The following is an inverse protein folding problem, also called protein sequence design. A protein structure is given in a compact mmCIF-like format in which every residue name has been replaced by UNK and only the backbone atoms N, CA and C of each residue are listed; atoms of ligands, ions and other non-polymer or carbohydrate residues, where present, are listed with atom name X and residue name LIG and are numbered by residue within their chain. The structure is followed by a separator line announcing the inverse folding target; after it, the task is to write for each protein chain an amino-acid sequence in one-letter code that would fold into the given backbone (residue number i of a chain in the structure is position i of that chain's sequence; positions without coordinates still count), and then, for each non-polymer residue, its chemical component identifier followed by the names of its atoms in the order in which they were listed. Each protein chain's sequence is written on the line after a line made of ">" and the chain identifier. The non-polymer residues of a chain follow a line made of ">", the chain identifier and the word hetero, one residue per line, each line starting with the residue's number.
data_IF_211288238008
#
_entry.id   IF_211288238008
#
_cell.length_a   1.000
_cell.length_b   1.000
_cell.length_c   1.000
_cell.angle_alpha   90.00
_cell.angle_beta   90.00
_cell.angle_gamma   90.00
#
_symmetry.space_group_name_H-M   'P 1'
#
loop_
_entity.id
_entity.type
_entity.pdbx_description
1 polymer ?
#
# COMPACT_ATOMS: atom_id res chain seq x y z
N UNK A 1 3.66 77.79 -10.29
CA UNK A 1 2.04 77.77 -9.72
C UNK A 1 2.53 76.70 -9.01
N UNK A 2 1.92 76.45 -7.84
CA UNK A 2 1.28 75.26 -6.56
C UNK A 2 2.78 74.27 -6.48
N UNK A 3 3.01 73.83 -4.58
CA UNK A 3 2.90 74.44 -3.98
C UNK A 3 2.94 73.39 -2.58
N UNK A 4 4.23 73.81 -1.69
CA UNK A 4 4.18 73.20 -0.78
C UNK A 4 3.65 72.01 -0.09
N UNK A 5 4.61 71.06 0.95
CA UNK A 5 5.44 71.43 1.82
C UNK A 5 6.18 70.61 2.57
N UNK A 6 7.58 71.16 3.42
CA UNK A 6 8.50 70.12 3.79
C UNK A 6 7.62 69.93 4.98
N UNK A 7 8.81 69.25 5.62
CA UNK A 7 9.51 69.14 7.40
C UNK A 7 8.66 69.06 8.74
N UNK A 8 8.91 67.82 9.24
CA UNK A 8 9.16 67.95 11.11
C UNK A 8 8.59 68.92 11.90
N UNK A 9 8.27 67.17 12.48
CA UNK A 9 8.78 67.87 14.17
C UNK A 9 9.11 66.29 15.11
N UNK A 10 10.37 65.98 15.99
CA UNK A 10 10.74 65.67 16.70
C UNK A 10 11.03 65.97 17.96
N UNK A 11 10.25 65.47 18.79
CA UNK A 11 10.48 65.80 20.36
C UNK A 11 10.66 64.64 20.96
N UNK A 12 11.63 63.86 21.80
CA UNK A 12 12.13 63.24 22.90
C UNK A 12 11.96 63.84 24.42
N UNK A 13 11.23 63.51 25.23
CA UNK A 13 11.58 63.45 27.01
C UNK A 13 11.84 62.13 27.11
N UNK A 14 13.09 61.50 27.50
CA UNK A 14 13.07 60.57 29.01
C UNK A 14 12.21 60.56 30.37
N UNK A 15 12.61 59.30 31.35
CA UNK A 15 13.20 58.98 32.72
C UNK A 15 12.60 57.85 33.05
N UNK A 16 12.71 56.76 33.88
CA UNK A 16 13.59 56.22 34.30
C UNK A 16 13.28 55.08 35.37
N UNK A 17 13.85 54.13 35.32
CA UNK A 17 13.94 53.27 36.12
C UNK A 17 12.57 52.54 37.40
N UNK A 18 12.80 51.22 37.91
CA UNK A 18 13.41 50.60 38.90
C UNK A 18 13.29 48.95 38.35
N UNK A 19 14.23 48.52 39.00
CA UNK A 19 14.74 46.84 39.73
C UNK A 19 14.19 46.77 40.53
N UNK A 20 13.42 45.09 40.50
CA UNK A 20 13.71 43.97 42.03
C UNK A 20 13.44 42.99 41.45
N UNK A 21 15.25 42.19 42.51
CA UNK A 21 15.48 40.91 41.54
C UNK A 21 15.20 39.87 42.67
N UNK A 22 14.70 39.11 42.56
CA UNK A 22 14.71 37.47 43.34
C UNK A 22 15.07 36.37 42.44
N UNK A 23 16.29 35.57 43.03
CA UNK A 23 17.07 34.69 42.37
C UNK A 23 16.70 33.29 43.87
N UNK A 24 16.42 32.43 43.69
CA UNK A 24 16.54 31.74 44.72
C UNK A 24 17.18 30.15 43.55
N UNK A 25 18.07 29.41 44.31
CA UNK A 25 19.15 28.50 43.43
C UNK A 25 18.51 27.24 44.46
N UNK A 26 19.34 25.98 43.84
CA UNK A 26 19.20 24.62 44.10
C UNK A 26 18.42 23.87 44.51
N UNK A 27 18.28 22.58 43.77
CA UNK A 27 19.37 21.45 43.51
C UNK A 27 18.85 20.54 42.70
N UNK A 28 19.11 19.41 41.61
CA UNK A 28 20.06 18.45 41.84
C UNK A 28 19.42 17.41 41.66
N UNK A 29 19.25 16.66 40.03
CA UNK A 29 19.45 15.38 39.81
C UNK A 29 19.71 14.80 38.40
N UNK A 30 20.94 14.45 38.38
CA UNK A 30 20.94 13.79 37.04
C UNK A 30 19.78 12.50 36.81
N UNK A 31 19.83 12.38 35.75
CA UNK A 31 18.99 10.99 35.18
C UNK A 31 18.83 10.97 33.87
N UNK A 32 19.86 10.51 32.44
CA UNK A 32 19.16 9.02 32.24
C UNK A 32 18.43 9.25 31.24
N UNK A 33 18.81 9.08 29.82
CA UNK A 33 17.97 8.52 29.02
C UNK A 33 16.26 8.70 28.56
N UNK A 34 16.21 8.85 27.55
CA UNK A 34 14.58 8.68 26.90
C UNK A 34 13.88 9.63 25.85
N UNK A 35 14.39 9.13 24.82
CA UNK A 35 13.46 9.96 23.83
C UNK A 35 12.12 9.67 24.06
N UNK A 36 10.83 10.35 23.79
CA UNK A 36 9.55 9.69 23.99
C UNK A 36 9.05 8.89 22.78
N UNK A 37 8.76 7.96 22.83
CA UNK A 37 8.39 6.68 22.28
C UNK A 37 6.89 7.74 21.79
N UNK A 38 7.01 7.67 20.15
CA UNK A 38 5.54 7.85 20.24
C UNK A 38 4.84 5.98 20.01
N UNK A 39 4.13 6.15 20.87
CA UNK A 39 3.11 4.88 20.85
C UNK A 39 1.73 5.02 20.43
N UNK A 40 1.88 5.42 19.00
CA UNK A 40 0.83 4.66 18.10
C UNK A 40 0.37 3.26 18.34
N UNK A 41 -0.02 2.60 19.24
CA UNK A 41 -0.87 1.21 19.86
C UNK A 41 -1.47 0.87 18.07
N UNK A 42 -1.35 -0.56 18.48
CA UNK A 42 -1.70 -1.23 17.12
C UNK A 42 -3.49 -1.08 17.83
N UNK A 43 -4.05 -1.11 16.23
CA UNK A 43 -5.71 -1.53 16.36
C UNK A 43 -5.89 -3.00 16.94
N UNK A 44 -6.67 -2.91 18.19
CA UNK A 44 -7.07 -4.08 18.96
C UNK A 44 -8.01 -4.29 17.80
N UNK A 45 -7.76 -5.93 18.06
CA UNK A 45 -8.68 -6.88 16.78
C UNK A 45 -10.43 -6.51 17.37
N UNK A 46 -10.41 -6.25 15.99
CA UNK A 46 -12.37 -6.15 15.91
C UNK A 46 -12.74 -7.24 14.80
N UNK A 47 -13.17 -7.85 15.08
CA UNK A 47 -13.79 -8.63 14.47
C UNK A 47 -14.93 -8.48 13.32
N UNK A 48 -14.28 -8.64 12.06
CA UNK A 48 -14.73 -7.64 10.44
C UNK A 48 -15.72 -9.00 10.18
N UNK A 49 -17.21 -8.54 10.20
CA UNK A 49 -18.14 -9.13 9.40
C UNK A 49 -17.83 -8.36 7.82
N UNK A 50 -17.26 -9.16 7.01
CA UNK A 50 -16.71 -8.83 5.47
C UNK A 50 -18.11 -9.39 4.38
N UNK A 51 -17.91 -8.71 3.21
CA UNK A 51 -19.07 -8.94 2.28
C UNK A 51 -18.82 -10.65 1.95
N UNK A 52 -19.72 -11.17 1.14
CA UNK A 52 -19.24 -12.18 1.04
C UNK A 52 -18.43 -13.07 0.71
N UNK A 53 -17.34 -13.55 0.41
CA UNK A 53 -16.40 -14.70 0.12
C UNK A 53 -17.26 -15.56 0.40
N UNK A 54 -17.69 -15.94 -1.49
CA UNK A 54 -18.09 -17.21 -1.89
C UNK A 54 -17.26 -17.58 -1.16
N UNK A 55 -17.28 -18.84 -0.20
CA UNK A 55 -16.35 -19.90 0.55
C UNK A 55 -17.27 -20.66 -1.12
N UNK A 56 -16.95 -21.34 -2.26
CA UNK A 56 -17.25 -22.48 -2.78
C UNK A 56 -16.73 -23.62 -2.48
N UNK A 57 -17.91 -24.47 -2.35
CA UNK A 57 -17.97 -25.46 -1.23
C UNK A 57 -17.64 -26.65 -1.25
N UNK A 58 -16.67 -27.32 -0.20
CA UNK A 58 -16.37 -28.71 0.30
C UNK A 58 -15.37 -28.82 -0.59
N UNK A 59 -14.15 -28.41 -0.60
CA UNK A 59 -12.57 -28.87 -0.74
C UNK A 59 -11.79 -29.21 0.85
N UNK A 60 -12.06 -30.29 0.91
CA UNK A 60 -11.35 -31.02 1.76
C UNK A 60 -10.33 -30.01 3.14
N UNK A 61 -10.73 -29.23 3.86
CA UNK A 61 -9.98 -28.41 5.00
C UNK A 61 -8.81 -29.23 4.79
N UNK A 62 -7.55 -28.39 4.18
CA UNK A 62 -6.46 -28.63 4.68
C UNK A 62 -6.22 -28.01 6.01
N UNK A 63 -5.44 -29.23 7.04
CA UNK A 63 -4.88 -28.71 8.13
C UNK A 63 -4.27 -27.76 8.11
N UNK A 64 -4.68 -26.82 9.35
CA UNK A 64 -3.68 -25.73 10.16
C UNK A 64 -2.11 -26.27 9.59
N UNK A 65 -1.32 -25.16 8.87
CA UNK A 65 0.18 -25.56 8.70
C UNK A 65 1.02 -25.30 9.80
N UNK A 66 1.51 -26.07 10.75
CA UNK A 66 2.22 -26.51 12.07
C UNK A 66 3.56 -25.69 11.45
N UNK A 67 3.68 -24.30 12.50
CA UNK A 67 5.37 -24.18 12.22
C UNK A 67 6.36 -24.59 12.92
N UNK A 68 6.09 -25.43 14.00
CA UNK A 68 7.05 -26.20 14.41
C UNK A 68 8.23 -26.96 13.71
N UNK A 69 7.67 -27.94 12.79
CA UNK A 69 8.70 -28.99 11.72
C UNK A 69 8.80 -28.38 10.20
N UNK A 70 9.44 -26.96 10.26
CA UNK A 70 9.50 -26.91 8.63
C UNK A 70 10.83 -27.08 8.13
N UNK A 71 10.24 -27.41 6.87
CA UNK A 71 11.64 -27.94 5.89
C UNK A 71 11.93 -26.56 5.01
N UNK A 72 13.11 -25.80 5.12
CA UNK A 72 13.31 -24.46 4.59
C UNK A 72 14.34 -24.86 2.96
N UNK A 73 13.93 -24.83 1.76
CA UNK A 73 14.50 -25.03 0.48
C UNK A 73 14.92 -23.40 0.30
N UNK A 74 16.23 -23.43 0.11
CA UNK A 74 16.72 -22.19 -0.90
C UNK A 74 16.41 -22.28 -2.08
N UNK A 75 15.78 -21.39 -2.96
CA UNK A 75 15.80 -21.09 -4.37
C UNK A 75 15.95 -19.56 -5.23
N UNK A 76 16.39 -19.61 -5.93
CA UNK A 76 16.70 -18.67 -6.76
C UNK A 76 15.87 -18.13 -8.00
N UNK A 77 16.28 -16.81 -8.24
CA UNK A 77 15.30 -16.07 -9.65
C UNK A 77 13.82 -16.03 -9.28
N UNK A 78 13.43 -14.99 -8.57
CA UNK A 78 14.26 -14.24 -7.42
C UNK A 78 14.73 -15.19 -6.01
N UNK A 79 15.56 -14.45 -5.20
CA UNK A 79 16.37 -14.85 -4.68
C UNK A 79 15.33 -15.63 -3.21
N UNK A 80 15.07 -16.53 -2.45
CA UNK A 80 13.65 -16.86 -1.99
C UNK A 80 14.10 -18.14 -1.03
N UNK A 81 13.55 -17.61 0.16
CA UNK A 81 13.21 -19.25 1.17
C UNK A 81 11.79 -19.58 0.92
N UNK A 82 11.72 -21.08 0.61
CA UNK A 82 10.34 -21.68 0.40
C UNK A 82 10.31 -22.56 1.96
N UNK A 83 9.11 -22.35 2.54
CA UNK A 83 9.36 -23.45 3.99
C UNK A 83 7.97 -24.16 3.33
N UNK A 84 8.44 -25.41 4.18
CA UNK A 84 7.31 -26.54 3.37
C UNK A 84 6.79 -27.60 4.76
N UNK A 85 5.98 -27.90 5.19
CA UNK A 85 5.72 -28.87 6.24
C UNK A 85 5.96 -30.41 6.25
N UNK A 86 6.32 -31.09 6.71
CA UNK A 86 6.49 -32.51 6.76
C UNK A 86 6.28 -33.24 5.51
N UNK A 87 4.88 -32.81 4.97
CA UNK A 87 4.59 -33.72 3.78
C UNK A 87 4.89 -32.67 2.73
N UNK A 88 5.57 -32.10 2.42
CA UNK A 88 6.16 -30.85 1.10
C UNK A 88 5.45 -30.40 0.42
N UNK A 89 4.36 -29.76 1.70
CA UNK A 89 3.27 -28.62 0.96
C UNK A 89 4.02 -27.20 1.50
N UNK A 90 3.82 -26.77 0.08
CA UNK A 90 4.75 -25.23 0.54
C UNK A 90 3.63 -24.72 1.56
N UNK A 91 4.20 -23.92 2.85
CA UNK A 91 3.65 -23.59 3.70
C UNK A 91 3.81 -21.33 3.50
N UNK A 92 5.12 -21.15 3.23
CA UNK A 92 5.19 -20.02 3.10
C UNK A 92 6.72 -19.96 2.21
N UNK A 93 6.65 -18.31 1.24
CA UNK A 93 7.57 -18.41 0.47
C UNK A 93 8.02 -16.41 0.65
N UNK A 94 9.30 -16.54 1.14
CA UNK A 94 10.12 -15.46 1.74
C UNK A 94 10.97 -14.57 0.71
N UNK A 95 10.60 -13.68 -0.11
CA UNK A 95 11.76 -13.29 -1.14
C UNK A 95 12.66 -12.11 -0.34
N UNK A 96 14.02 -12.20 -0.64
CA UNK A 96 15.31 -11.74 -0.10
C UNK A 96 14.97 -10.26 -0.23
N UNK A 97 14.76 -9.46 0.57
CA UNK A 97 14.75 -8.10 0.28
C UNK A 97 13.24 -7.28 0.39
N UNK A 98 12.17 -8.76 0.43
CA UNK A 98 10.80 -8.50 0.62
C UNK A 98 10.24 -8.18 1.92
N UNK A 99 9.15 -7.92 1.65
CA UNK A 99 8.55 -7.95 3.81
C UNK A 99 6.83 -8.88 3.16
N UNK A 100 6.57 -8.68 1.83
CA UNK A 100 5.09 -9.29 2.12
C UNK A 100 5.40 -11.19 1.34
N UNK A 101 4.94 -11.69 2.52
CA UNK A 101 5.11 -13.00 2.09
C UNK A 101 3.66 -14.18 1.83
N UNK A 102 3.92 -14.73 0.60
CA UNK A 102 2.90 -15.36 0.22
C UNK A 102 2.99 -16.25 1.57
N UNK A 103 1.52 -16.66 2.00
CA UNK A 103 0.87 -18.12 2.72
C UNK A 103 0.24 -18.94 1.43
N UNK A 104 0.52 -19.99 2.28
CA UNK A 104 -0.82 -21.09 1.21
C UNK A 104 -1.82 -21.03 2.72
N UNK A 105 -2.78 -20.96 2.06
CA UNK A 105 -3.91 -20.75 3.07
C UNK A 105 -5.31 -21.34 2.87
N UNK A 106 -6.46 -21.08 3.13
CA UNK A 106 -7.72 -21.81 2.45
C UNK A 106 -7.94 -20.92 1.33
N UNK A 107 -8.34 -21.72 0.30
CA UNK A 107 -8.90 -21.33 -0.90
C UNK A 107 -9.90 -20.40 -1.16
N UNK A 108 -9.73 -19.49 -2.21
CA UNK A 108 -10.59 -18.37 -1.67
C UNK A 108 -11.13 -17.93 -3.44
N UNK A 109 -12.16 -17.24 -3.67
CA UNK A 109 -12.68 -16.90 -4.85
C UNK A 109 -12.96 -15.29 -5.15
N UNK A 110 -12.29 -14.76 -5.98
CA UNK A 110 -12.08 -13.30 -5.90
C UNK A 110 -13.47 -12.88 -7.54
N UNK A 111 -14.34 -12.21 -6.75
CA UNK A 111 -15.22 -11.68 -8.64
C UNK A 111 -15.38 -10.50 -8.29
N UNK A 112 -15.85 -9.78 -9.55
CA UNK A 112 -16.52 -8.37 -9.47
C UNK A 112 -17.72 -8.74 -10.80
N UNK A 113 -18.64 -8.89 -10.54
CA UNK A 113 -19.28 -9.21 -11.70
C UNK A 113 -19.99 -8.21 -12.59
N UNK A 114 -19.85 -6.68 -11.77
CA UNK A 114 -20.04 -5.71 -12.82
C UNK A 114 -19.08 -5.16 -13.81
N UNK A 115 -17.84 -5.61 -13.86
CA UNK A 115 -16.82 -4.75 -14.96
C UNK A 115 -16.10 -6.08 -15.23
N UNK A 116 -16.87 -7.69 -14.77
CA UNK A 116 -16.01 -8.63 -15.69
C UNK A 116 -16.78 -9.96 -15.51
N UNK A 117 -16.52 -10.77 -16.13
CA UNK A 117 -17.05 -12.33 -15.55
C UNK A 117 -16.15 -13.25 -14.89
N UNK A 118 -14.92 -12.22 -15.46
CA UNK A 118 -13.95 -13.64 -14.79
C UNK A 118 -13.48 -13.50 -13.26
N UNK A 119 -13.36 -14.72 -13.16
CA UNK A 119 -12.92 -15.02 -11.34
C UNK A 119 -11.88 -15.32 -10.97
N UNK A 120 -10.85 -14.83 -9.97
CA UNK A 120 -10.06 -15.55 -9.40
C UNK A 120 -9.73 -16.36 -8.32
N UNK A 121 -9.28 -17.85 -8.43
CA UNK A 121 -9.19 -18.93 -7.62
C UNK A 121 -7.61 -18.84 -6.86
N UNK A 122 -7.51 -18.48 -5.55
CA UNK A 122 -6.07 -18.82 -4.91
C UNK A 122 -6.23 -19.21 -3.46
N UNK A 123 -5.28 -20.23 -2.95
CA UNK A 123 -4.87 -20.22 -2.02
C UNK A 123 -3.75 -19.12 -1.23
N UNK A 124 -3.21 -17.93 -1.97
CA UNK A 124 -2.64 -17.35 -1.67
C UNK A 124 -2.71 -16.25 -0.75
N UNK A 125 -2.17 -16.38 0.71
CA UNK A 125 -2.83 -15.47 1.52
C UNK A 125 -1.46 -14.45 1.84
N UNK A 126 -1.46 -13.09 1.61
CA UNK A 126 -0.40 -12.10 1.48
C UNK A 126 -0.07 -11.10 2.40
N UNK A 127 0.65 -12.17 3.73
CA UNK A 127 0.84 -11.10 5.00
C UNK A 127 2.42 -9.89 4.67
N UNK A 128 2.28 -8.93 5.85
CA UNK A 128 3.66 -8.38 5.63
C UNK A 128 4.67 -8.62 6.92
N UNK A 129 5.87 -9.28 6.86
CA UNK A 129 6.71 -9.44 7.79
C UNK A 129 7.31 -8.23 7.94
N UNK A 130 7.49 -8.19 9.80
CA UNK A 130 8.46 -7.13 10.29
C UNK A 130 9.23 -6.43 9.33
N UNK A 131 9.91 -7.10 9.46
CA UNK A 131 11.07 -6.63 8.35
C UNK A 131 11.14 -7.08 7.15
N UNK A 132 12.44 -6.82 6.10
CA UNK A 132 12.67 -7.15 4.68
C UNK A 132 13.07 -8.39 4.93
N UNK A 133 12.64 -10.07 4.83
CA UNK A 133 13.66 -11.31 4.47
C UNK A 133 15.25 -10.89 4.07
N UNK A 134 15.77 -11.89 4.42
CA UNK A 134 17.60 -12.08 4.26
C UNK A 134 17.46 -13.66 4.13
N UNK A 135 18.17 -14.27 3.92
CA UNK A 135 18.57 -15.83 3.44
C UNK A 135 19.12 -15.68 5.22
N UNK A 136 18.50 -16.76 5.77
CA UNK A 136 19.00 -16.97 6.89
C UNK A 136 18.17 -16.64 8.43
N UNK A 137 17.45 -16.02 7.57
CA UNK A 137 16.04 -15.43 8.94
C UNK A 137 15.29 -16.28 9.50
N UNK A 138 14.84 -17.52 8.37
CA UNK A 138 14.40 -18.49 9.46
C UNK A 138 14.75 -19.01 10.24
N UNK A 139 15.92 -18.79 11.05
CA UNK A 139 16.22 -18.79 12.83
C UNK A 139 16.40 -17.64 13.65
N UNK A 140 16.00 -16.65 12.94
CA UNK A 140 15.87 -15.33 13.98
C UNK A 140 14.78 -15.85 14.62
N UNK A 141 14.98 -14.84 15.69
CA UNK A 141 14.25 -15.07 16.92
C UNK A 141 12.53 -14.50 16.28
N UNK A 142 12.46 -13.25 15.82
CA UNK A 142 11.07 -12.93 15.51
C UNK A 142 10.07 -13.75 14.66
N UNK A 143 11.05 -14.81 13.69
CA UNK A 143 10.20 -15.99 12.50
C UNK A 143 9.06 -16.47 13.13
N UNK A 144 9.87 -17.36 13.97
CA UNK A 144 8.60 -18.53 14.22
C UNK A 144 7.27 -17.90 15.15
N UNK A 145 8.00 -17.10 16.19
CA UNK A 145 6.28 -16.34 16.47
C UNK A 145 5.90 -15.91 15.35
N UNK A 146 6.26 -15.03 14.30
CA UNK A 146 5.74 -13.96 13.58
C UNK A 146 4.81 -15.16 12.06
N UNK A 147 5.47 -16.41 12.11
CA UNK A 147 4.82 -17.36 11.25
C UNK A 147 3.28 -18.19 11.64
N UNK A 148 4.08 -18.24 13.21
CA UNK A 148 2.54 -19.46 13.69
C UNK A 148 1.71 -18.07 13.62
N UNK A 149 2.08 -16.64 14.02
CA UNK A 149 0.49 -16.11 13.79
C UNK A 149 -0.12 -15.49 12.67
N UNK A 150 0.84 -15.37 11.99
CA UNK A 150 1.04 -14.97 10.61
C UNK A 150 -0.50 -16.59 9.68
N UNK A 151 -0.03 -17.29 10.37
CA UNK A 151 -0.95 -19.41 9.48
C UNK A 151 -2.09 -18.88 10.49
N UNK A 152 -2.29 -18.23 11.84
CA UNK A 152 -3.83 -18.45 12.20
C UNK A 152 -4.32 -17.37 12.14
N UNK A 153 -3.62 -16.55 11.30
CA UNK A 153 -4.75 -15.07 11.54
C UNK A 153 -5.56 -15.00 10.23
N UNK A 154 -6.87 -14.78 10.83
CA UNK A 154 -8.11 -14.41 9.80
C UNK A 154 -8.16 -13.18 9.60
N UNK A 155 -7.79 -12.23 9.81
CA UNK A 155 -8.27 -10.73 8.72
C UNK A 155 -8.07 -10.86 7.84
N UNK A 156 -8.57 -10.04 7.20
CA UNK A 156 -8.61 -9.46 5.72
C UNK A 156 -6.60 -9.38 5.59
N UNK A 157 -5.76 -9.94 4.51
CA UNK A 157 -4.84 -10.07 3.78
C UNK A 157 -4.60 -9.03 2.86
N UNK A 158 -3.42 -9.05 2.28
CA UNK A 158 -3.49 -7.61 1.35
C UNK A 158 -4.61 -7.79 0.23
N UNK A 159 -4.34 -9.07 -0.50
CA UNK A 159 -5.70 -9.51 -1.23
C UNK A 159 -7.29 -9.33 -0.93
N UNK A 160 -7.46 -9.82 0.03
CA UNK A 160 -8.59 -9.37 0.43
C UNK A 160 -9.13 -8.03 1.06
N UNK A 161 -8.11 -7.00 1.46
CA UNK A 161 -8.06 -5.71 1.67
C UNK A 161 -8.42 -4.82 0.49
N UNK A 162 -7.77 -5.15 -0.62
CA UNK A 162 -7.96 -4.70 -1.76
C UNK A 162 -8.95 -4.50 -2.45
N UNK A 163 -10.15 -6.01 -2.37
CA UNK A 163 -11.29 -6.18 -2.97
C UNK A 163 -12.38 -5.03 -1.74
N UNK A 164 -11.99 -4.49 -0.82
CA UNK A 164 -12.62 -3.67 0.07
C UNK A 164 -13.10 -2.34 -0.62
N UNK A 165 -12.53 -2.35 -1.32
CA UNK A 165 -12.18 -0.85 -2.43
C UNK A 165 -13.03 -0.51 -3.56
N UNK A 166 -13.36 -1.93 -3.70
CA UNK A 166 -14.24 -1.60 -5.76
C UNK A 166 -15.63 -1.49 -5.53
N UNK A 167 -15.96 -1.22 -7.15
CA UNK A 167 -17.37 -0.63 -6.65
C UNK A 167 -18.33 -1.35 -5.68
N UNK A 168 -19.28 -0.74 -5.17
CA UNK A 168 -20.13 -1.27 -4.25
C UNK A 168 -19.80 -1.61 -3.21
N UNK A 169 -18.39 -2.01 -2.80
CA UNK A 169 -18.05 -2.68 -1.98
C UNK A 169 -18.36 -1.66 -0.47
N UNK A 170 -19.26 -2.72 0.65
CA UNK A 170 -19.61 -1.81 1.43
C UNK A 170 -18.73 -1.28 2.99
N UNK A 171 -19.45 0.29 3.08
CA UNK A 171 -18.43 0.62 3.90
C UNK A 171 -18.04 0.26 5.65
N UNK A 172 -17.02 0.14 5.58
CA UNK A 172 -16.68 -0.39 7.37
C UNK A 172 -15.53 1.17 7.97
N UNK A 173 -16.38 1.21 9.27
CA UNK A 173 -15.94 3.11 9.69
C UNK A 173 -15.45 1.65 10.85
N UNK A 174 -13.93 2.67 11.37
CA UNK A 174 -13.61 2.34 13.00
C UNK A 174 -13.98 2.79 13.98
N UNK A 175 -13.82 2.93 15.05
CA UNK A 175 -14.55 3.02 16.59
C UNK A 175 -14.48 4.45 16.62
N UNK A 176 -13.76 5.07 15.66
CA UNK A 176 -13.57 7.17 16.08
C UNK A 176 -14.69 7.43 14.65
N UNK A 177 -15.27 6.83 13.91
CA UNK A 177 -15.99 6.73 12.37
C UNK A 177 -15.83 6.97 11.53
N UNK A 178 -14.07 6.75 11.49
CA UNK A 178 -13.38 7.22 10.04
C UNK A 178 -13.89 5.74 9.10
N UNK A 179 -13.96 5.88 7.84
CA UNK A 179 -14.25 5.12 6.50
C UNK A 179 -13.42 4.58 6.50
N UNK A 180 -13.03 3.45 6.67
CA UNK A 180 -11.72 2.39 6.46
C UNK A 180 -11.56 1.52 5.23
N UNK A 181 -12.82 1.32 5.08
CA UNK A 181 -12.77 0.26 3.48
C UNK A 181 -14.39 0.49 2.72
N UNK A 182 -14.78 0.21 1.66
CA UNK A 182 -16.08 0.42 1.28
C UNK A 182 -15.77 1.17 -0.03
N UNK A 183 -16.37 1.63 -0.89
CA UNK A 183 -16.34 1.75 -2.59
C UNK A 183 -15.93 3.42 -2.54
N UNK A 184 -14.90 3.19 -3.41
CA UNK A 184 -13.81 4.27 -3.42
C UNK A 184 -13.79 4.90 -4.99
N UNK A 185 -14.10 6.09 -5.33
CA UNK A 185 -13.84 6.91 -6.44
C UNK A 185 -12.71 7.12 -6.99
N UNK A 186 -12.41 7.53 -7.97
CA UNK A 186 -11.05 7.63 -8.43
C UNK A 186 -10.09 8.88 -8.27
N UNK A 187 -11.08 9.66 -8.53
CA UNK A 187 -10.93 11.25 -8.14
C UNK A 187 -12.41 12.03 -8.71
N UNK A 188 -12.37 13.21 -8.25
CA UNK A 188 -13.54 14.34 -8.75
C UNK A 188 -13.51 14.39 -10.58
N UNK A 189 -14.43 14.66 -10.76
CA UNK A 189 -15.02 15.07 -11.97
C UNK A 189 -13.38 16.40 -12.61
N UNK A 190 -13.05 16.43 -13.54
CA UNK A 190 -12.12 17.01 -14.43
C UNK A 190 -12.73 17.68 -15.97
N UNK A 191 -12.61 18.80 -15.95
CA UNK A 191 -12.90 18.97 -17.89
C UNK A 191 -11.69 19.34 -18.22
N UNK A 192 -10.06 19.21 -17.64
CA UNK A 192 -8.96 19.51 -17.98
C UNK A 192 -8.68 18.07 -18.14
N UNK A 193 -8.56 17.27 -17.38
CA UNK A 193 -7.55 15.61 -17.64
C UNK A 193 -9.00 14.97 -18.65
N UNK A 194 -8.15 14.27 -19.90
CA UNK A 194 -8.88 13.39 -20.98
C UNK A 194 -9.59 12.30 -20.56
N UNK A 195 -9.48 11.83 -19.61
CA UNK A 195 -10.37 10.58 -18.61
C UNK A 195 -11.29 10.79 -18.03
N UNK A 196 -11.98 12.38 -17.75
CA UNK A 196 -12.45 13.12 -16.97
C UNK A 196 -12.29 12.91 -15.80
N UNK A 197 -11.54 12.70 -14.86
CA UNK A 197 -11.45 12.43 -13.49
C UNK A 197 -10.01 12.91 -13.41
N UNK A 198 -9.93 13.90 -12.26
CA UNK A 198 -8.22 14.08 -12.16
C UNK A 198 -8.18 13.09 -10.90
N UNK A 199 -6.27 12.57 -11.31
CA UNK A 199 -5.36 11.83 -10.46
C UNK A 199 -5.21 13.05 -9.08
N UNK A 200 -4.56 12.31 -8.14
CA UNK A 200 -3.45 12.68 -7.17
C UNK A 200 -4.51 12.51 -5.88
N UNK A 201 -5.57 11.69 -6.05
CA UNK A 201 -6.19 11.08 -4.59
C UNK A 201 -5.24 10.04 -3.73
N UNK A 202 -5.38 10.00 -2.84
CA UNK A 202 -4.11 9.40 -1.65
C UNK A 202 -4.94 8.82 -0.45
N UNK A 203 -4.62 7.81 0.22
CA UNK A 203 -4.88 7.26 1.21
C UNK A 203 -5.39 8.35 2.45
N UNK A 204 -4.94 9.03 2.28
CA UNK A 204 -5.45 10.24 3.67
C UNK A 204 -6.73 11.59 3.07
N UNK A 205 -6.64 11.21 1.56
CA UNK A 205 -8.18 11.87 0.97
C UNK A 205 -9.59 11.02 1.22
N UNK A 206 -9.35 9.75 0.96
CA UNK A 206 -10.16 8.47 1.10
C UNK A 206 -10.41 8.56 2.36
N UNK A 207 -9.99 9.07 3.36
CA UNK A 207 -10.54 8.58 4.58
C UNK A 207 -10.63 10.05 5.41
N UNK A 208 -10.06 10.88 4.51
CA UNK A 208 -10.83 12.32 4.87
C UNK A 208 -10.11 12.91 6.09
N UNK A 209 -8.75 12.55 6.84
CA UNK A 209 -8.00 12.53 7.82
C UNK A 209 -6.83 13.40 7.66
N UNK A 210 -5.89 14.17 8.38
CA UNK A 210 -4.92 14.65 8.45
C UNK A 210 -3.79 13.34 8.37
N UNK A 211 -2.61 13.10 7.71
CA UNK A 211 -1.39 12.36 8.03
C UNK A 211 -0.21 12.74 7.83
N UNK A 212 0.76 12.49 8.91
CA UNK A 212 2.03 12.88 9.38
C UNK A 212 2.69 11.54 8.65
N UNK A 213 3.61 11.50 7.68
CA UNK A 213 4.50 10.87 7.13
C UNK A 213 5.65 10.10 8.12
N UNK A 214 6.06 9.26 8.36
CA UNK A 214 7.34 9.25 8.99
C UNK A 214 8.86 9.77 8.78
N UNK A 215 8.69 10.43 7.61
CA UNK A 215 9.57 11.30 6.52
C UNK A 215 9.52 12.32 7.32
N UNK A 216 8.62 13.33 7.89
CA UNK A 216 8.51 14.52 8.69
C UNK A 216 7.79 15.15 7.84
N UNK A 217 6.66 14.74 7.07
CA UNK A 217 6.23 15.56 5.48
C UNK A 217 4.53 15.30 6.12
N UNK A 218 3.71 16.12 5.75
CA UNK A 218 2.48 16.63 6.34
C UNK A 218 1.63 16.56 4.95
N UNK A 219 0.27 15.41 4.87
CA UNK A 219 -0.56 15.92 4.28
C UNK A 219 -1.61 16.74 5.04
N UNK A 220 -2.66 17.23 4.11
CA UNK A 220 -4.51 17.45 4.40
C UNK A 220 -4.91 16.62 3.46
N UNK A 221 -6.18 16.29 3.66
CA UNK A 221 -7.23 15.70 3.13
C UNK A 221 -7.88 16.76 2.26
N UNK A 222 -7.96 16.50 0.67
CA UNK A 222 -8.90 17.58 0.60
C UNK A 222 -10.84 17.28 0.50
N UNK A 223 -11.30 18.37 0.72
CA UNK A 223 -13.18 17.98 1.07
C UNK A 223 -13.64 16.95 -0.58
N UNK A 224 -13.20 17.55 -1.71
CA UNK A 224 -13.97 16.84 -2.75
C UNK A 224 -12.98 15.60 -3.33
N UNK A 225 -11.82 14.94 -2.26
CA UNK A 225 -11.60 13.98 -2.69
C UNK A 225 -11.61 12.84 -1.71
N UNK A 226 -12.95 13.70 -0.86
CA UNK A 226 -13.11 12.32 0.52
C UNK A 226 -13.88 10.80 -0.17
N UNK A 227 -13.12 9.67 -0.24
CA UNK A 227 -13.51 8.52 -0.53
C UNK A 227 -12.68 8.52 -2.25
N UNK A 228 -11.77 9.19 -2.48
CA UNK A 228 -10.91 8.96 -3.88
C UNK A 228 -10.28 8.32 -3.58
N UNK A 229 -9.58 7.57 -4.41
CA UNK A 229 -8.29 6.82 -4.48
C UNK A 229 -7.66 6.31 -6.10
N UNK A 230 -6.24 7.37 -6.05
CA UNK A 230 -5.83 7.10 -7.94
C UNK A 230 -4.91 6.11 -7.61
N UNK A 231 -4.80 5.60 -8.46
CA UNK A 231 -3.82 3.91 -8.90
C UNK A 231 -2.96 4.15 -7.75
N UNK A 232 -2.21 4.77 -7.06
CA UNK A 232 -0.99 4.70 -6.52
C UNK A 232 -1.29 5.09 -5.11
N UNK A 233 -2.12 5.81 -4.82
CA UNK A 233 -3.18 6.11 -3.11
C UNK A 233 -4.06 4.85 -3.14
N UNK A 234 -4.40 3.96 -3.84
CA UNK A 234 -4.72 2.94 -3.56
C UNK A 234 -3.99 1.45 -3.25
N UNK A 235 -2.87 2.06 -3.72
CA UNK A 235 -1.31 0.80 -3.30
C UNK A 235 -0.94 0.97 -2.28
N UNK A 236 -1.07 2.30 -1.67
CA UNK A 236 -0.84 3.23 -0.15
C UNK A 236 -1.89 2.80 0.43
N UNK A 237 -3.24 2.21 0.39
CA UNK A 237 -4.33 2.82 1.27
C UNK A 237 -4.21 0.54 1.73
N UNK A 238 -3.92 -0.02 0.97
CA UNK A 238 -3.63 -1.58 0.95
C UNK A 238 -2.39 -1.49 1.43
N UNK A 239 -1.34 -1.82 0.93
CA UNK A 239 0.00 -1.97 1.49
C UNK A 239 0.08 -0.79 2.74
N UNK A 240 -0.13 0.47 2.46
CA UNK A 240 0.61 1.57 3.49
C UNK A 240 -0.22 1.40 5.22
N UNK A 241 -1.42 2.37 4.90
CA UNK A 241 -2.77 2.51 5.48
C UNK A 241 -2.89 1.25 6.58
N UNK A 242 -3.12 0.11 5.75
CA UNK A 242 -4.64 -0.95 6.41
C UNK A 242 -3.28 -2.14 6.69
N UNK A 243 -2.17 -1.99 5.95
CA UNK A 243 -1.11 -3.44 6.24
C UNK A 243 -0.43 -2.69 7.27
N UNK A 244 0.36 -1.57 7.06
CA UNK A 244 1.39 -0.94 8.28
C UNK A 244 2.66 -1.21 7.10
N UNK A 245 2.79 -1.50 6.07
CA UNK A 245 3.81 -0.30 5.68
C UNK A 245 4.19 0.82 5.35
N UNK A 246 5.56 1.54 5.59
CA UNK A 246 5.97 2.36 5.77
C UNK A 246 5.39 3.40 4.28
N UNK A 247 5.46 4.30 4.27
CA UNK A 247 4.53 5.22 3.36
C UNK A 247 5.09 6.74 3.54
N UNK A 248 5.71 7.12 2.47
CA UNK A 248 6.30 8.36 2.59
C UNK A 248 5.46 9.42 1.77
N UNK A 249 6.16 10.70 2.27
CA UNK A 249 5.39 12.08 1.38
C UNK A 249 6.38 12.70 0.18
N UNK A 250 7.76 11.86 -0.15
CA UNK A 250 8.36 12.68 -1.14
C UNK A 250 8.51 11.35 -2.16
N UNK A 251 8.56 11.64 -3.17
CA UNK A 251 9.15 10.69 -4.77
C UNK A 251 10.50 10.53 -5.08
N UNK A 252 11.21 11.01 -4.10
CA UNK A 252 12.77 10.71 -4.20
C UNK A 252 13.42 8.70 -3.09
N UNK A 253 14.40 9.02 -3.06
CA UNK A 253 14.73 7.41 -2.55
C UNK A 253 14.61 7.97 -1.51
N UNK A 254 14.62 6.68 -0.77
CA UNK A 254 14.22 6.53 0.87
C UNK A 254 13.19 5.47 1.50
N UNK A 255 12.97 5.43 2.60
CA UNK A 255 12.26 4.55 3.26
C UNK A 255 11.03 4.74 3.34
N UNK A 256 10.29 3.59 2.71
CA UNK A 256 8.92 3.39 2.58
C UNK A 256 8.29 3.67 0.95
N UNK A 257 7.10 3.81 1.34
CA UNK A 257 6.42 3.50 -0.94
C UNK A 257 6.14 4.83 -0.74
N UNK A 258 6.45 5.47 -1.96
CA UNK A 258 6.43 7.09 -2.37
C UNK A 258 5.52 7.27 -3.18
N UNK A 259 5.14 8.34 -3.15
CA UNK A 259 3.70 8.72 -3.91
C UNK A 259 3.10 8.36 -5.26
N UNK A 260 3.78 8.74 -6.28
CA UNK A 260 3.56 8.45 -7.85
C UNK A 260 4.37 7.13 -7.78
N UNK A 261 3.16 6.12 -8.76
CA UNK A 261 3.58 5.23 -9.95
C UNK A 261 5.27 5.26 -9.97
N UNK A 262 5.77 6.08 -10.80
CA UNK A 262 6.90 6.16 -11.81
C UNK A 262 8.14 6.14 -10.60
N UNK A 263 7.81 6.52 -8.96
CA UNK A 263 8.73 6.96 -7.67
C UNK A 263 8.73 5.66 -7.03
N UNK A 264 7.25 4.58 -6.67
CA UNK A 264 7.60 3.55 -6.12
C UNK A 264 8.14 3.16 -7.68
N UNK A 265 7.77 2.35 -8.96
CA UNK A 265 8.89 1.68 -10.01
C UNK A 265 10.08 2.09 -9.84
N UNK A 266 10.70 3.10 -9.44
CA UNK A 266 12.39 3.93 -9.57
C UNK A 266 12.87 2.90 -8.26
N UNK A 267 12.46 4.01 -6.99
CA UNK A 267 12.33 4.32 -5.83
C UNK A 267 11.67 3.34 -4.76
N UNK A 268 10.59 2.54 -5.09
CA UNK A 268 10.40 1.87 -3.93
C UNK A 268 11.37 1.14 -3.45
N UNK A 269 10.61 0.43 -2.43
CA UNK A 269 11.05 -0.52 -1.36
C UNK A 269 11.21 -1.85 -2.04
N UNK A 270 11.39 -2.74 -0.93
CA UNK A 270 11.73 -4.71 -1.90
C UNK A 270 12.26 -4.53 -2.97
N UNK A 271 12.22 -6.11 -3.78
CA UNK A 271 12.80 -6.09 -5.06
C UNK A 271 11.83 -6.24 -6.49
N UNK A 272 12.78 -5.53 -7.24
CA UNK A 272 12.15 -5.80 -8.75
C UNK A 272 12.25 -7.56 -9.12
N UNK A 273 11.02 -7.63 -9.09
CA UNK A 273 10.82 -9.18 -10.21
C UNK A 273 11.48 -9.17 -11.71
N UNK A 274 10.65 -7.87 -12.26
CA UNK A 274 11.02 -7.59 -13.29
C UNK A 274 10.92 -6.07 -13.63
N UNK A 275 12.09 -5.94 -13.77
CA UNK A 275 13.05 -4.11 -13.97
C UNK A 275 12.44 -4.12 -15.20
N UNK A 276 11.99 -2.49 -15.36
CA UNK A 276 11.38 -1.84 -16.33
C UNK A 276 12.34 -1.60 -17.72
N UNK A 277 12.74 -2.32 -18.37
CA UNK A 277 13.26 -2.23 -19.49
C UNK A 277 12.60 -1.54 -20.75
N UNK A 278 11.27 -0.72 -21.13
CA UNK A 278 11.22 0.12 -21.66
C UNK A 278 10.28 -0.71 -22.97
N UNK A 279 9.69 -2.16 -22.65
CA UNK A 279 9.39 -3.23 -23.22
C UNK A 279 8.49 -3.74 -22.29
N UNK A 280 7.24 -4.73 -22.71
CA UNK A 280 6.15 -5.58 -22.07
C UNK A 280 7.44 -6.33 -21.50
N UNK A 281 6.56 -6.73 -19.88
CA UNK A 281 6.80 -8.16 -19.87
C UNK A 281 6.29 -8.80 -19.55
N UNK A 282 6.65 -9.85 -20.27
CA UNK A 282 6.31 -11.75 -20.91
C UNK A 282 6.63 -12.50 -19.70
N UNK A 283 7.64 -12.58 -19.25
CA UNK A 283 7.87 -13.76 -18.19
C UNK A 283 7.01 -13.77 -17.12
N UNK A 284 6.03 -14.25 -16.61
CA UNK A 284 5.37 -13.81 -15.72
C UNK A 284 5.25 -15.49 -14.09
N UNK A 285 6.46 -15.85 -14.47
CA UNK A 285 6.49 -16.96 -13.72
C UNK A 285 7.32 -16.49 -12.41
N UNK A 286 7.52 -15.55 -12.19
CA UNK A 286 8.19 -15.38 -11.08
C UNK A 286 7.56 -14.18 -10.22
N UNK A 287 6.27 -13.94 -10.77
CA UNK A 287 5.33 -13.08 -10.29
C UNK A 287 4.05 -13.77 -9.18
N UNK A 288 4.13 -13.36 -8.16
CA UNK A 288 3.37 -13.76 -6.78
C UNK A 288 2.44 -13.01 -6.41
N UNK A 289 1.18 -13.61 -6.42
CA UNK A 289 -0.16 -12.83 -5.78
C UNK A 289 0.57 -11.34 -5.12
N UNK A 290 -0.25 -10.33 -5.00
CA UNK A 290 -0.13 -8.85 -4.02
C UNK A 290 1.14 -8.46 -4.67
N UNK A 291 2.43 -8.65 -5.92
CA UNK A 291 3.21 -8.31 -6.52
C UNK A 291 2.68 -6.67 -7.07
N UNK A 292 3.19 -5.86 -6.99
CA UNK A 292 3.27 -4.33 -7.32
C UNK A 292 3.24 -4.39 -9.00
N UNK A 293 2.28 -3.92 -9.92
CA UNK A 293 2.84 -3.70 -11.27
C UNK A 293 2.92 -2.79 -11.99
N UNK A 294 3.36 -2.22 -12.95
CA UNK A 294 3.73 -0.90 -12.87
C UNK A 294 3.31 -0.63 -14.83
N UNK A 295 2.64 0.64 -15.55
CA UNK A 295 2.62 0.36 -16.85
C UNK A 295 3.25 2.17 -17.04
N UNK A 296 3.25 2.28 -18.53
CA UNK A 296 3.30 3.38 -18.95
C UNK A 296 2.24 3.36 -19.83
N UNK A 297 1.10 3.68 -19.56
CA UNK A 297 -0.04 3.91 -20.63
C UNK A 297 0.02 5.09 -21.28
N UNK A 298 -0.18 6.10 -20.80
CA UNK A 298 0.17 7.29 -21.26
C UNK A 298 1.62 7.85 -21.81
N UNK A 299 2.22 7.66 -22.58
CA UNK A 299 3.49 7.99 -23.29
C UNK A 299 3.65 9.39 -23.92
N UNK A 300 3.23 9.97 -23.36
CA UNK A 300 3.43 11.27 -23.84
C UNK A 300 4.15 12.26 -22.50
N UNK A 301 3.76 11.67 -21.17
CA UNK A 301 4.42 12.00 -20.09
C UNK A 301 6.00 11.18 -19.83
N UNK A 302 6.83 10.66 -21.05
CA UNK A 302 7.94 10.10 -21.32
C UNK A 302 7.68 8.47 -21.03
N UNK A 303 8.87 7.97 -20.49
CA UNK A 303 8.64 6.50 -20.81
C UNK A 303 8.86 6.21 -19.48
N UNK A 304 8.34 6.72 -18.64
CA UNK A 304 8.44 6.48 -17.06
C UNK A 304 6.98 5.77 -16.56
N UNK A 305 6.95 4.90 -15.71
CA UNK A 305 5.57 4.50 -15.06
C UNK A 305 4.46 5.67 -14.36
N UNK A 306 3.25 5.09 -15.23
CA UNK A 306 2.77 6.40 -15.04
C UNK A 306 1.32 5.43 -14.01
N UNK A 307 1.50 4.56 -14.31
CA UNK A 307 0.01 3.50 -13.67
C UNK A 307 0.82 2.03 -12.82
N UNK A 308 -0.36 2.25 -11.77
CA UNK A 308 0.22 0.72 -10.97
C UNK A 308 -1.39 0.49 -10.36
N UNK A 309 -0.75 -1.17 -10.20
CA UNK A 309 -1.91 -2.08 -9.32
C UNK A 309 -1.22 -3.25 -8.78
N UNK A 310 -1.79 -4.11 -7.95
CA UNK A 310 -1.63 -5.29 -7.35
C UNK A 310 -1.75 -6.48 -8.41
N UNK A 311 -0.82 -7.55 -8.43
CA UNK A 311 -1.28 -8.37 -8.96
C UNK A 311 -1.96 -9.42 -8.38
N UNK A 312 -3.38 -9.63 -9.17
CA UNK A 312 -4.56 -10.77 -8.50
C UNK A 312 -4.21 -11.93 -8.18
N UNK A 313 -3.65 -12.53 -9.74
CA UNK A 313 -3.67 -13.54 -9.33
C UNK A 313 -3.66 -14.44 -11.33
N UNK A 314 -3.90 -15.61 -11.33
CA UNK A 314 -4.39 -16.19 -12.74
C UNK A 314 -6.13 -16.42 -12.93
N UNK A 315 -6.95 -15.54 -13.58
CA UNK A 315 -8.38 -16.13 -13.47
C UNK A 315 -8.53 -17.30 -14.14
N UNK A 316 -9.95 -17.68 -14.16
CA UNK A 316 -10.70 -18.99 -14.72
C UNK A 316 -10.21 -19.76 -15.82
N UNK A 317 -9.75 -18.25 -16.62
CA UNK A 317 -9.45 -18.52 -17.99
C UNK A 317 -8.04 -18.62 -18.43
N UNK A 318 -7.05 -18.20 -17.43
CA UNK A 318 -5.83 -18.64 -17.71
C UNK A 318 -4.96 -17.52 -17.88
N UNK A 319 -5.63 -16.09 -17.28
CA UNK A 319 -5.00 -15.06 -17.45
C UNK A 319 -4.80 -14.22 -16.71
N UNK A 320 -3.29 -13.26 -16.94
CA UNK A 320 -2.67 -13.05 -15.41
C UNK A 320 -3.41 -11.23 -15.21
N UNK A 321 -4.23 -11.63 -14.06
CA UNK A 321 -5.10 -10.21 -13.56
C UNK A 321 -4.83 -9.42 -12.65
N UNK A 322 -4.99 -8.23 -12.29
CA UNK A 322 -4.40 -7.61 -11.41
C UNK A 322 -5.36 -6.72 -11.13
N UNK A 323 -5.56 -5.98 -10.02
CA UNK A 323 -6.52 -4.87 -9.24
C UNK A 323 -5.57 -3.57 -9.48
N UNK A 324 -6.45 -2.45 -9.95
CA UNK A 324 -5.92 -0.73 -9.78
C UNK A 324 -7.29 -0.51 -9.87
N UNK A 325 -6.81 1.00 -9.27
CA UNK A 325 -7.92 2.08 -9.59
C UNK A 325 -7.94 2.87 -10.66
N UNK A 326 -8.74 3.27 -11.72
CA UNK A 326 -8.83 3.31 -13.02
C UNK A 326 -9.99 4.60 -12.93
N UNK A 327 -9.29 5.61 -13.63
CA UNK A 327 -10.26 6.60 -14.05
C UNK A 327 -11.87 6.21 -15.18
N UNK A 328 -11.87 5.64 -16.03
CA UNK A 328 -12.98 4.89 -16.59
C UNK A 328 -13.75 4.18 -15.64
N UNK A 329 -13.17 3.33 -14.49
CA UNK A 329 -14.07 2.38 -13.98
C UNK A 329 -14.33 3.33 -12.81
N UNK A 330 -14.50 4.45 -12.36
CA UNK A 330 -14.11 5.05 -10.97
C UNK A 330 -13.94 4.48 -10.25
N UNK A 331 -12.62 4.25 -10.15
CA UNK A 331 -12.57 3.36 -8.68
C UNK A 331 -11.33 2.13 -8.89
N UNK A 332 -11.07 1.66 -7.24
CA UNK A 332 -9.84 0.23 -8.02
C UNK A 332 -11.47 -0.84 -8.41
N UNK A 333 -10.86 -1.88 -9.45
CA UNK A 333 -11.35 -2.71 -10.16
C UNK A 333 -10.45 -4.01 -10.68
N UNK A 334 -10.52 -5.46 -10.79
CA UNK A 334 -9.88 -6.10 -11.67
C UNK A 334 -11.16 -6.88 -13.11
N UNK A 335 -12.00 -6.04 -13.42
CA UNK A 335 -12.82 -5.73 -14.27
C UNK A 335 -11.91 -5.52 -15.74
N UNK A 336 -12.99 -5.66 -16.60
CA UNK A 336 -12.66 -5.19 -18.34
C UNK A 336 -13.70 -4.15 -18.64
N UNK A 337 -13.62 -2.84 -17.67
CA UNK A 337 -14.34 -2.08 -18.09
C UNK A 337 -13.20 -1.10 -18.53
N UNK A 338 -13.35 -0.67 -19.57
CA UNK A 338 -12.05 0.87 -20.20
C UNK A 338 -10.59 0.34 -20.15
N UNK A 339 -10.82 -1.57 -20.64
CA UNK A 339 -9.60 -2.34 -21.24
C UNK A 339 -9.96 -3.29 -20.10
N UNK A 340 -9.74 -4.83 -20.69
CA UNK A 340 -9.13 -5.95 -19.76
C UNK A 340 -8.10 -5.73 -19.18
N UNK A 341 -8.41 -6.18 -17.28
CA UNK A 341 -7.06 -5.72 -16.67
C UNK A 341 -6.26 -7.02 -16.25
N UNK A 342 -6.13 -7.17 -17.73
CA UNK A 342 -4.85 -8.51 -17.78
C UNK A 342 -3.90 -7.95 -17.97
N UNK A 343 -2.66 -8.45 -17.83
CA UNK A 343 -1.21 -8.61 -17.72
C UNK A 343 -0.29 -9.02 -19.52
N UNK A 344 -0.76 -10.45 -19.26
CA UNK A 344 -0.65 -11.31 -20.74
C UNK A 344 -1.43 -10.71 -22.02
N UNK A 345 -0.98 -11.24 -23.13
CA UNK A 345 -1.63 -11.35 -24.56
C UNK A 345 -1.54 -9.67 -25.27
N UNK A 346 -2.14 -8.92 -26.03
CA UNK A 346 -1.66 -7.44 -27.24
C UNK A 346 -2.85 -6.48 -26.73
N UNK A 347 -4.10 -6.47 -25.69
CA UNK A 347 -4.73 -5.32 -24.87
C UNK A 347 -3.87 -4.01 -24.62
N UNK A 348 -4.67 -3.35 -24.22
CA UNK A 348 -3.88 -1.91 -23.53
C UNK A 348 -3.40 -1.71 -22.39
N UNK A 349 -3.80 -2.33 -21.46
CA UNK A 349 -2.99 -2.76 -20.06
C UNK A 349 -1.89 -3.82 -20.31
N UNK A 350 -2.03 -4.87 -21.37
CA UNK A 350 -1.08 -5.76 -21.55
C UNK A 350 0.47 -5.42 -22.02
N UNK A 351 0.24 -4.64 -23.58
CA UNK A 351 1.36 -4.12 -23.98
C UNK A 351 2.15 -3.40 -23.10
N UNK A 352 1.54 -2.12 -22.34
CA UNK A 352 2.05 -0.98 -21.71
C UNK A 352 2.60 -1.83 -20.13
N UNK A 353 2.67 -2.51 -20.09
CA UNK A 353 2.75 -3.72 -18.29
C UNK A 353 4.75 -3.50 -18.64
N UNK A 354 5.08 -2.81 -17.50
CA UNK A 354 6.48 -2.81 -17.62
C UNK A 354 7.33 -3.17 -16.82
N UNK A 355 6.96 -3.28 -15.59
CA UNK A 355 7.59 -3.72 -14.47
C UNK A 355 6.94 -4.52 -13.23
N UNK A 356 7.38 -4.91 -12.52
CA UNK A 356 7.00 -5.99 -11.47
C UNK A 356 7.66 -5.57 -10.19
N UNK A 357 7.12 -5.26 -8.77
CA UNK A 357 8.30 -5.35 -7.17
C UNK A 357 7.04 -6.01 -6.64
N UNK A 358 8.54 -6.75 -5.92
CA UNK A 358 7.83 -7.09 -4.40
C UNK A 358 8.55 -6.69 -3.15
N UNK A 359 7.04 -6.33 -2.59
CA UNK A 359 7.21 -5.12 -1.18
C UNK A 359 7.63 -5.82 -0.28
#
# INVERSE_FOLDING_TARGET
>A
MSGRNDRSVLVSVLLAGCLVVAALAWLGFQRVGGSPKSTAEPAEDVAVEGVPLEVAGSSASVPPADASNLVYQRAADPNRTIAKDAGGRVVAVFTDGARTVRLSGAVRRFAEPKFTQATVTTDAWIRLAPQEWKAGQEKAAWYKPWLTAALADKSPDALAIAMQYVQGAPAQKDAKGVRIAGDADFGPFSETDPDGRAENSDFFDYLGIQYQFTDGGRSQPQPDRNGDLDCSGYVRMVYGYRLGYPVRSQNTAGVGLPRRAFAMNQFGPGVAIAADKGTQVRDFNKMQNGDLVFFNLDGTDGPQADHSGIYLGVDDSGHHRFLSSRSKANGPTFGDFGGPAILDGGGHFATKFRSVRRL
#
